data_IF_365272277198
#
_entry.id   IF_365272277198
#
_cell.length_a   1.000
_cell.length_b   1.000
_cell.length_c   1.000
_cell.angle_alpha   90.00
_cell.angle_beta   90.00
_cell.angle_gamma   90.00
#
_symmetry.space_group_name_H-M   'P 1'
#
loop_
_entity.id
_entity.type
_entity.pdbx_description
1 polymer ?
#
# COMPACT_ATOMS: atom_id res chain seq x y z
N UNK A 1 49.72 -43.69 -59.39
CA UNK A 1 48.64 -44.14 -58.28
C UNK A 1 48.88 -42.39 -57.83
N UNK A 2 48.20 -41.79 -57.76
CA UNK A 2 48.03 -40.00 -57.61
C UNK A 2 47.30 -40.12 -56.06
N UNK A 3 48.19 -39.32 -54.71
CA UNK A 3 47.25 -39.24 -53.79
C UNK A 3 47.21 -37.42 -54.01
N UNK A 4 45.79 -36.99 -54.30
CA UNK A 4 45.89 -35.60 -54.20
C UNK A 4 45.18 -35.14 -52.66
N UNK A 5 46.01 -34.39 -52.57
CA UNK A 5 45.07 -33.84 -50.73
C UNK A 5 44.19 -33.09 -50.70
N UNK A 6 43.14 -33.56 -50.32
CA UNK A 6 41.97 -32.78 -49.61
C UNK A 6 42.35 -31.13 -49.29
N UNK A 7 42.31 -30.10 -49.69
CA UNK A 7 42.38 -29.16 -48.82
C UNK A 7 41.09 -28.92 -48.24
N UNK A 8 41.45 -28.89 -46.97
CA UNK A 8 39.89 -28.99 -46.26
C UNK A 8 40.04 -27.11 -45.93
N UNK A 9 39.34 -26.71 -46.87
CA UNK A 9 39.02 -24.57 -46.93
C UNK A 9 38.45 -24.53 -45.62
N UNK A 10 39.54 -24.28 -44.60
CA UNK A 10 38.97 -23.61 -43.16
C UNK A 10 38.45 -22.16 -43.95
N UNK A 11 37.11 -22.48 -43.78
CA UNK A 11 36.07 -21.00 -44.10
C UNK A 11 36.50 -20.15 -42.90
N UNK A 12 37.32 -19.20 -43.42
CA UNK A 12 37.66 -18.23 -42.02
C UNK A 12 36.44 -17.31 -41.70
N UNK A 13 35.71 -17.57 -40.56
CA UNK A 13 34.67 -16.89 -39.76
C UNK A 13 34.91 -15.71 -39.99
N UNK A 14 33.84 -14.93 -40.34
CA UNK A 14 33.87 -13.44 -41.05
C UNK A 14 33.67 -12.71 -39.78
N UNK A 15 33.82 -11.30 -39.83
CA UNK A 15 33.60 -10.32 -38.94
C UNK A 15 32.64 -10.43 -38.47
N UNK A 16 31.77 -11.15 -39.09
CA UNK A 16 30.00 -10.50 -38.83
C UNK A 16 29.39 -11.76 -37.79
N UNK A 17 29.94 -13.18 -37.83
CA UNK A 17 30.11 -13.83 -36.97
C UNK A 17 30.32 -13.77 -35.65
N UNK A 18 31.68 -12.43 -35.33
CA UNK A 18 31.31 -12.33 -34.00
C UNK A 18 30.59 -11.13 -33.17
N UNK A 19 29.97 -10.70 -34.55
CA UNK A 19 28.95 -9.15 -34.03
C UNK A 19 27.71 -10.40 -33.42
N UNK A 20 26.94 -11.51 -33.98
CA UNK A 20 25.96 -12.24 -33.72
C UNK A 20 25.90 -13.18 -32.47
N UNK A 21 27.13 -13.00 -31.88
CA UNK A 21 27.40 -13.93 -30.34
C UNK A 21 27.47 -12.85 -29.51
N UNK A 22 27.76 -11.64 -29.67
CA UNK A 22 27.84 -10.47 -28.54
C UNK A 22 26.48 -10.05 -28.55
N UNK A 23 25.15 -10.05 -30.17
CA UNK A 23 23.81 -9.13 -29.34
C UNK A 23 23.25 -10.54 -28.46
N UNK A 24 23.24 -11.99 -28.02
CA UNK A 24 22.62 -12.98 -27.88
C UNK A 24 22.74 -12.77 -26.43
N UNK A 25 24.06 -12.06 -25.78
CA UNK A 25 23.67 -12.13 -23.94
C UNK A 25 23.50 -10.64 -23.79
N UNK A 26 23.47 -9.77 -24.80
CA UNK A 26 22.72 -8.38 -24.56
C UNK A 26 21.12 -8.44 -24.64
N UNK A 27 20.96 -9.02 -25.20
CA UNK A 27 18.90 -9.42 -25.29
C UNK A 27 18.29 -10.20 -24.31
N UNK A 28 18.65 -10.76 -23.67
CA UNK A 28 18.97 -11.74 -22.33
C UNK A 28 18.86 -10.94 -21.17
N UNK A 29 19.80 -10.24 -20.65
CA UNK A 29 20.23 -9.00 -20.01
C UNK A 29 19.14 -8.24 -20.01
N UNK A 30 18.41 -7.54 -20.96
CA UNK A 30 17.55 -6.73 -21.56
C UNK A 30 16.38 -6.97 -21.25
N UNK A 31 16.00 -8.26 -21.56
CA UNK A 31 14.78 -8.81 -20.87
C UNK A 31 14.69 -9.05 -19.94
N UNK A 32 15.41 -9.61 -19.21
CA UNK A 32 15.16 -10.02 -18.05
C UNK A 32 15.30 -8.32 -17.08
N UNK A 33 16.16 -7.59 -17.57
CA UNK A 33 15.89 -5.93 -16.71
C UNK A 33 14.50 -5.47 -17.18
N UNK A 34 13.74 -5.95 -17.76
CA UNK A 34 12.16 -5.34 -18.28
C UNK A 34 11.62 -5.75 -17.29
N UNK A 35 11.49 -7.64 -16.93
CA UNK A 35 11.01 -8.38 -16.63
C UNK A 35 11.06 -7.70 -14.79
N UNK A 36 11.74 -7.58 -14.57
CA UNK A 36 12.28 -6.96 -13.27
C UNK A 36 11.69 -5.70 -12.94
N UNK A 37 11.95 -5.03 -14.28
CA UNK A 37 11.35 -3.43 -13.71
C UNK A 37 9.93 -3.39 -13.63
N UNK A 38 9.28 -4.42 -14.49
CA UNK A 38 7.70 -4.28 -14.39
C UNK A 38 7.33 -5.15 -12.93
N UNK A 39 8.48 -6.12 -12.56
CA UNK A 39 7.65 -6.44 -11.51
C UNK A 39 7.49 -5.24 -10.25
N UNK A 40 8.77 -4.52 -10.20
CA UNK A 40 8.98 -3.54 -9.20
C UNK A 40 7.64 -2.46 -9.07
N UNK A 41 7.63 -2.08 -10.54
CA UNK A 41 6.71 -0.77 -10.50
C UNK A 41 5.15 -1.65 -10.59
N UNK A 42 4.76 -2.63 -11.01
CA UNK A 42 3.24 -3.49 -10.20
C UNK A 42 3.53 -3.48 -8.48
N UNK A 43 4.63 -3.85 -8.06
CA UNK A 43 4.24 -4.34 -6.61
C UNK A 43 4.01 -2.38 -6.03
N UNK A 44 4.93 -1.71 -6.07
CA UNK A 44 4.74 -0.24 -6.04
C UNK A 44 3.70 0.25 -6.19
N UNK A 45 2.95 -0.33 -6.90
CA UNK A 45 1.35 0.06 -7.46
C UNK A 45 0.93 -0.29 -6.32
N UNK A 46 0.81 -1.49 -6.13
CA UNK A 46 0.13 -2.18 -4.64
C UNK A 46 -0.04 -1.67 -3.72
N UNK A 47 1.54 -1.17 -3.17
CA UNK A 47 1.58 -0.53 -1.93
C UNK A 47 0.57 0.71 -1.92
N UNK A 48 1.07 1.56 -2.70
CA UNK A 48 0.71 2.69 -2.55
C UNK A 48 -1.11 2.64 -2.46
N UNK A 49 -1.85 2.01 -3.23
CA UNK A 49 -3.38 1.29 -3.14
C UNK A 49 -4.13 0.92 -2.16
N UNK A 50 -3.00 0.09 -1.31
CA UNK A 50 -3.19 -0.42 -0.09
C UNK A 50 -3.33 0.81 0.67
N UNK A 51 -2.24 1.76 1.00
CA UNK A 51 -2.34 2.89 1.89
C UNK A 51 -3.54 3.58 2.10
N UNK A 52 -3.66 3.85 0.47
CA UNK A 52 -4.82 5.19 0.20
C UNK A 52 -6.16 4.24 0.99
N UNK A 53 -6.14 3.29 0.86
CA UNK A 53 -7.47 2.02 1.32
C UNK A 53 -7.70 2.26 3.43
N UNK A 54 -6.17 2.22 3.59
CA UNK A 54 -6.11 1.93 5.27
C UNK A 54 -6.33 3.30 5.45
N UNK A 55 -5.64 4.55 5.01
CA UNK A 55 -6.35 6.08 5.00
C UNK A 55 -7.50 6.28 4.78
N UNK A 56 -8.50 5.72 4.11
CA UNK A 56 -9.94 6.06 3.79
C UNK A 56 -11.05 5.28 5.16
N UNK A 57 -10.38 4.21 5.46
CA UNK A 57 -10.84 3.58 5.96
C UNK A 57 -10.71 3.83 7.86
N UNK A 58 -9.74 4.61 7.68
CA UNK A 58 -9.58 5.33 9.20
C UNK A 58 -10.62 6.50 9.31
N UNK A 59 -10.83 7.11 8.35
CA UNK A 59 -11.70 8.73 8.06
C UNK A 59 -12.62 8.00 8.17
N UNK A 60 -13.42 7.13 7.50
CA UNK A 60 -14.85 6.79 7.75
C UNK A 60 -15.10 6.32 9.37
N UNK A 61 -14.00 5.55 9.88
CA UNK A 61 -14.29 5.24 11.38
C UNK A 61 -14.14 6.24 12.24
N UNK A 62 -13.36 7.13 11.65
CA UNK A 62 -13.30 8.31 12.65
C UNK A 62 -14.66 9.19 12.78
N UNK A 63 -15.18 9.45 11.42
CA UNK A 63 -16.25 10.00 11.84
C UNK A 63 -17.73 9.38 11.67
N UNK A 64 -17.73 8.00 11.64
CA UNK A 64 -18.95 7.58 12.51
C UNK A 64 -18.49 7.30 13.92
N UNK A 65 -17.16 7.36 14.45
CA UNK A 65 -16.70 6.99 15.71
C UNK A 65 -17.62 8.48 16.51
N UNK A 66 -17.04 9.73 15.90
CA UNK A 66 -17.04 11.19 16.13
C UNK A 66 -18.92 11.00 15.96
N UNK A 67 -19.55 11.05 15.25
CA UNK A 67 -21.06 10.94 15.08
C UNK A 67 -21.89 10.06 16.09
N UNK A 68 -21.41 9.14 16.60
CA UNK A 68 -22.16 7.96 17.27
C UNK A 68 -21.66 8.67 18.99
N UNK A 69 -20.37 9.55 18.93
CA UNK A 69 -20.17 10.19 20.32
C UNK A 69 -20.99 11.13 20.70
N UNK A 70 -21.15 11.92 19.63
CA UNK A 70 -22.16 13.46 19.34
C UNK A 70 -23.29 13.58 20.12
N UNK A 71 -24.08 12.14 18.75
CA UNK A 71 -25.35 11.67 19.51
C UNK A 71 -25.32 11.21 21.12
N UNK A 72 -24.60 10.87 21.51
CA UNK A 72 -24.51 10.69 23.38
C UNK A 72 -24.37 11.77 23.97
N UNK A 73 -23.61 12.64 23.66
CA UNK A 73 -23.27 14.03 24.23
C UNK A 73 -24.15 15.28 23.97
N UNK A 74 -25.24 14.25 23.13
CA UNK A 74 -26.83 15.60 22.94
C UNK A 74 -27.89 15.18 23.80
N UNK A 75 -27.74 13.78 24.10
CA UNK A 75 -28.66 13.30 24.79
C UNK A 75 -28.51 13.31 26.48
N UNK A 76 -26.89 13.99 26.63
CA UNK A 76 -26.66 14.26 27.55
C UNK A 76 -26.21 13.03 28.48
N UNK A 77 -26.07 12.07 28.09
CA UNK A 77 -25.49 10.43 28.65
C UNK A 77 -24.21 10.44 29.46
N UNK A 78 -23.02 11.86 29.26
CA UNK A 78 -22.15 12.24 30.07
C UNK A 78 -20.98 11.44 29.15
N UNK A 79 -19.77 12.68 29.21
CA UNK A 79 -18.12 12.29 28.25
C UNK A 79 -17.82 10.87 28.53
N UNK A 80 -18.24 9.81 29.18
CA UNK A 80 -17.60 8.41 29.42
C UNK A 80 -18.44 7.90 28.62
N UNK A 81 -20.15 7.61 28.21
CA UNK A 81 -20.59 7.20 27.36
C UNK A 81 -20.62 7.76 26.00
N UNK A 82 -20.33 8.67 26.08
CA UNK A 82 -19.57 9.04 24.43
C UNK A 82 -18.84 8.03 24.13
N UNK A 83 -17.57 8.41 24.73
CA UNK A 83 -16.45 7.77 24.57
C UNK A 83 -16.48 6.50 24.34
N UNK A 84 -17.25 5.51 25.32
CA UNK A 84 -17.49 4.35 24.78
C UNK A 84 -18.70 3.66 23.91
N UNK A 85 -18.84 4.89 23.33
CA UNK A 85 -19.91 4.42 22.33
C UNK A 85 -18.95 4.97 20.77
N UNK A 86 -18.54 5.92 21.07
CA UNK A 86 -17.10 5.90 19.82
C UNK A 86 -16.30 4.65 19.64
N UNK A 87 -15.87 4.16 20.63
CA UNK A 87 -14.71 2.96 21.13
C UNK A 87 -15.57 1.59 20.26
N UNK A 88 -17.11 1.73 20.81
CA UNK A 88 -17.50 0.28 19.77
C UNK A 88 -17.96 0.19 18.60
N UNK A 89 -18.49 1.62 18.06
CA UNK A 89 -18.21 1.85 16.71
C UNK A 89 -16.75 2.02 15.92
N UNK A 90 -15.82 2.25 16.27
CA UNK A 90 -14.43 2.68 15.92
C UNK A 90 -13.73 0.62 15.60
N UNK A 91 -14.33 0.16 16.87
CA UNK A 91 -14.01 -1.38 16.53
C UNK A 91 -14.87 -1.78 15.09
N UNK A 92 -16.45 -1.78 15.55
CA UNK A 92 -17.14 -2.60 14.73
C UNK A 92 -16.56 -2.22 13.10
N UNK A 93 -15.80 -0.86 13.11
CA UNK A 93 -15.60 -0.98 11.29
C UNK A 93 -14.09 -1.04 11.51
N UNK A 94 -13.33 -1.75 12.38
CA UNK A 94 -11.97 -2.64 11.99
C UNK A 94 -10.79 -1.19 12.38
N UNK A 95 -11.46 -0.83 13.38
CA UNK A 95 -10.25 0.73 13.75
C UNK A 95 -10.07 0.44 15.11
N UNK A 96 -9.13 1.23 16.26
CA UNK A 96 -9.34 1.37 17.22
C UNK A 96 -9.06 3.01 17.78
N UNK A 97 -9.79 3.12 18.71
CA UNK A 97 -9.96 4.55 19.34
C UNK A 97 -7.93 4.74 19.93
N UNK A 98 -7.23 5.99 19.57
CA UNK A 98 -6.37 6.41 20.15
C UNK A 98 -6.48 7.98 21.08
N UNK A 99 -7.86 8.15 21.08
CA UNK A 99 -8.23 9.07 21.91
C UNK A 99 -9.09 9.78 21.56
N UNK A 100 -10.50 10.49 22.56
CA UNK A 100 -11.56 10.76 22.80
C UNK A 100 -11.59 11.89 23.74
N UNK A 101 -11.81 13.07 23.18
CA UNK A 101 -11.94 14.27 23.95
C UNK A 101 -13.81 15.20 23.48
N UNK A 102 -14.76 15.09 24.60
CA UNK A 102 -15.68 15.99 24.72
C UNK A 102 -15.53 16.86 25.30
N UNK A 103 -16.03 18.18 24.50
CA UNK A 103 -15.74 19.60 25.04
C UNK A 103 -17.14 19.71 25.93
N UNK A 104 -17.14 20.69 26.83
CA UNK A 104 -18.18 21.42 27.71
C UNK A 104 -19.68 22.09 26.81
N UNK A 105 -19.30 22.12 25.58
CA UNK A 105 -20.28 22.82 24.30
C UNK A 105 -20.95 21.46 23.66
N UNK A 106 -20.26 20.69 23.74
CA UNK A 106 -20.65 19.11 23.42
C UNK A 106 -20.31 18.37 22.01
N UNK A 107 -19.16 19.31 21.70
CA UNK A 107 -18.62 18.41 20.67
C UNK A 107 -17.52 17.48 20.94
N UNK A 108 -17.33 16.46 19.99
CA UNK A 108 -16.44 15.50 20.86
C UNK A 108 -15.56 15.01 18.98
N UNK A 109 -13.98 15.29 19.73
CA UNK A 109 -13.28 14.75 18.55
C UNK A 109 -12.46 13.63 18.84
N UNK A 110 -12.40 12.86 18.14
CA UNK A 110 -12.41 11.54 18.15
C UNK A 110 -11.02 10.93 17.15
N UNK A 111 -9.97 10.35 17.82
CA UNK A 111 -8.51 10.21 17.45
C UNK A 111 -8.53 8.24 16.77
N UNK A 112 -8.57 7.80 15.43
CA UNK A 112 -8.51 6.55 15.49
C UNK A 112 -7.16 6.26 14.92
N UNK A 113 -6.74 4.75 15.18
CA UNK A 113 -6.14 4.22 14.39
C UNK A 113 -6.42 2.67 13.74
N UNK A 114 -5.86 2.77 12.81
CA UNK A 114 -6.45 1.31 11.58
C UNK A 114 -4.72 0.44 11.34
N UNK A 115 -4.53 -0.30 12.08
CA UNK A 115 -3.41 -1.43 11.45
C UNK A 115 -3.48 -2.09 10.87
N UNK A 116 -2.43 -2.12 9.59
CA UNK A 116 -2.36 -2.67 8.54
C UNK A 116 -2.36 -4.47 9.28
N UNK A 117 -2.37 -5.36 8.00
CA UNK A 117 -2.70 -6.92 8.53
C UNK A 117 -1.29 -7.52 7.91
N UNK A 118 -0.22 -6.63 7.21
CA UNK A 118 1.01 -6.59 6.62
C UNK A 118 1.88 -6.89 7.81
N UNK A 119 3.01 -7.95 7.13
CA UNK A 119 4.07 -8.14 8.43
C UNK A 119 5.18 -6.68 8.43
N UNK A 120 4.97 -5.81 7.58
CA UNK A 120 5.61 -4.40 7.75
C UNK A 120 4.07 -3.43 8.12
N UNK A 121 3.35 -3.56 8.90
CA UNK A 121 2.64 -2.73 9.68
C UNK A 121 2.76 -1.41 9.63
N UNK A 122 1.93 -0.86 8.58
CA UNK A 122 1.90 0.51 8.45
C UNK A 122 0.10 0.66 9.06
N UNK A 123 0.49 2.15 9.86
CA UNK A 123 -1.33 2.29 11.06
C UNK A 123 -1.25 3.89 10.25
N UNK A 124 -2.43 3.76 9.88
CA UNK A 124 -3.04 4.45 9.87
C UNK A 124 -4.22 5.48 10.84
N UNK A 125 -3.84 7.11 11.04
CA UNK A 125 -4.31 7.69 12.16
C UNK A 125 -5.59 8.74 11.17
N UNK A 126 -6.87 8.82 11.92
CA UNK A 126 -7.36 9.86 11.65
C UNK A 126 -8.05 10.35 12.24
N UNK A 127 -8.23 12.08 13.08
CA UNK A 127 -9.14 12.63 13.67
C UNK A 127 -10.38 12.95 12.93
N UNK A 128 -11.59 12.99 13.72
CA UNK A 128 -12.89 13.70 13.58
C UNK A 128 -13.33 14.51 14.59
N UNK A 129 -14.00 15.35 13.89
CA UNK A 129 -14.70 15.79 14.89
C UNK A 129 -16.36 16.34 14.52
N UNK A 130 -17.37 16.54 15.96
CA UNK A 130 -18.58 16.08 15.76
C UNK A 130 -19.30 16.88 16.75
N UNK A 131 -20.15 17.49 16.32
CA UNK A 131 -20.74 18.36 17.58
C UNK A 131 -21.48 19.46 16.80
N UNK A 132 -22.48 20.65 17.87
CA UNK A 132 -22.89 21.94 17.47
C UNK A 132 -21.65 22.75 16.83
N UNK A 133 -21.98 23.16 15.97
CA UNK A 133 -20.67 24.59 15.64
C UNK A 133 -20.59 26.00 15.69
#
# INVERSE_FOLDING_TARGET
AGHLPRSVSRRARGPWDRARVRDRGHATVAVIGLIIAILALTLGALDVTRSIALAHRARSASDLAALAAAHEAVLGSGASVACERAASVAVANGARIAGCVVTAEGSVTVTVTVASAAPWSRTARAVARAGPG
#
